data_IF_412802204399
#
_entry.id   IF_412802204399
#
_cell.length_a   1.000
_cell.length_b   1.000
_cell.length_c   1.000
_cell.angle_alpha   90.00
_cell.angle_beta   90.00
_cell.angle_gamma   90.00
#
_symmetry.space_group_name_H-M   'P 1'
#
loop_
_entity.id
_entity.type
_entity.pdbx_description
1 polymer ?
#
# COMPACT_ATOMS: atom_id res chain seq x y z
N UNK A 1 17.70 1.18 17.80
CA UNK A 1 16.67 1.55 17.30
C UNK A 1 16.52 3.01 16.77
N UNK A 2 15.71 3.00 15.68
CA UNK A 2 15.91 4.38 15.37
C UNK A 2 14.57 5.00 16.23
N UNK A 3 15.15 6.23 16.40
CA UNK A 3 13.77 7.05 17.25
C UNK A 3 12.94 7.18 16.07
N UNK A 4 11.67 7.02 16.53
CA UNK A 4 10.37 7.07 15.91
C UNK A 4 9.56 8.42 15.86
N UNK A 5 11.03 9.41 15.93
CA UNK A 5 10.34 11.19 16.38
C UNK A 5 9.94 11.60 14.75
N UNK A 6 8.65 11.56 14.81
CA UNK A 6 7.57 12.38 14.15
C UNK A 6 6.85 11.09 12.72
N UNK A 7 6.99 10.31 13.62
CA UNK A 7 6.61 8.93 12.75
C UNK A 7 4.76 8.62 13.50
N UNK A 8 3.44 8.63 12.54
CA UNK A 8 2.87 8.59 13.09
C UNK A 8 2.09 6.71 12.04
N UNK A 9 1.29 6.17 13.01
CA UNK A 9 0.10 5.13 11.98
C UNK A 9 -0.48 5.84 10.74
N UNK A 10 -0.70 5.00 10.02
CA UNK A 10 -2.00 6.14 8.85
C UNK A 10 -3.26 6.08 9.97
N UNK A 11 -3.76 5.03 10.73
CA UNK A 11 -4.77 4.97 11.56
C UNK A 11 -5.03 5.94 12.43
N UNK A 12 -3.69 6.50 13.08
CA UNK A 12 -3.60 7.40 14.16
C UNK A 12 -3.84 8.92 13.10
N UNK A 13 -3.47 8.84 12.32
CA UNK A 13 -3.46 10.01 10.88
C UNK A 13 -4.29 10.65 11.08
N UNK A 14 -5.18 9.36 10.23
CA UNK A 14 -6.94 9.75 9.97
C UNK A 14 -7.70 9.81 11.18
N UNK A 15 -7.46 9.40 12.15
CA UNK A 15 -8.27 9.87 13.24
C UNK A 15 -7.60 11.17 13.95
N UNK A 16 -6.70 11.93 13.84
CA UNK A 16 -6.30 13.22 13.99
C UNK A 16 -6.98 13.90 12.84
N UNK A 17 -6.86 13.84 11.30
CA UNK A 17 -7.33 14.67 10.45
C UNK A 17 -9.17 14.77 10.56
N UNK A 18 -9.24 13.65 11.18
CA UNK A 18 -11.34 13.61 10.92
C UNK A 18 -11.37 13.75 9.97
N UNK A 19 -11.05 13.19 8.72
CA UNK A 19 -11.26 13.52 7.26
C UNK A 19 -10.44 12.17 6.26
N UNK A 20 -10.94 11.94 5.43
CA UNK A 20 -10.21 10.95 4.15
C UNK A 20 -8.97 11.59 4.43
N UNK A 21 -7.89 10.83 3.77
CA UNK A 21 -6.64 11.52 3.27
C UNK A 21 -7.54 12.26 1.65
N UNK A 22 -6.95 13.32 1.30
CA UNK A 22 -7.21 13.61 -0.64
C UNK A 22 -6.28 12.84 -1.38
N UNK A 23 -6.96 13.10 -2.81
CA UNK A 23 -5.65 12.19 -3.76
C UNK A 23 -4.34 12.54 -3.84
N UNK A 24 -3.63 13.69 -3.70
CA UNK A 24 -2.31 13.62 -3.62
C UNK A 24 -1.86 12.99 -2.30
N UNK A 25 -2.17 12.86 -1.15
CA UNK A 25 -1.94 12.02 0.18
C UNK A 25 -2.10 11.11 -0.02
N UNK A 26 -3.03 10.35 -0.71
CA UNK A 26 -3.20 8.92 -1.27
C UNK A 26 -2.57 8.20 -2.06
N UNK A 27 -2.08 8.79 -3.35
CA UNK A 27 -1.02 8.83 -3.66
C UNK A 27 0.28 8.65 -3.73
N UNK A 28 0.75 9.26 -2.74
CA UNK A 28 2.28 9.62 -1.94
C UNK A 28 2.27 8.15 -1.19
N UNK A 29 1.31 7.96 -0.14
CA UNK A 29 1.10 7.02 0.48
C UNK A 29 1.48 5.48 0.01
N UNK A 30 0.72 5.75 -1.29
CA UNK A 30 0.63 4.44 -2.03
C UNK A 30 1.46 3.95 -2.75
N UNK A 31 2.56 4.87 -3.60
CA UNK A 31 3.71 4.91 -4.17
C UNK A 31 5.40 4.58 -2.96
N UNK A 32 5.04 5.09 -1.71
CA UNK A 32 5.76 4.92 -0.83
C UNK A 32 5.63 3.31 -0.25
N UNK A 33 4.65 3.29 -0.26
CA UNK A 33 4.12 1.74 0.02
C UNK A 33 4.68 0.61 -0.84
N UNK A 34 3.99 0.86 -2.26
CA UNK A 34 5.34 0.08 -3.05
C UNK A 34 6.41 -0.20 -3.17
N UNK A 35 7.06 1.50 -3.26
CA UNK A 35 8.10 1.19 -3.32
C UNK A 35 9.14 0.12 -1.51
N UNK A 36 8.39 0.34 -0.85
CA UNK A 36 8.55 -0.51 0.71
C UNK A 36 8.34 -1.95 0.33
N UNK A 37 7.64 -2.37 -0.31
CA UNK A 37 6.68 -3.89 -0.46
C UNK A 37 7.74 -4.28 -1.78
N UNK A 38 8.01 -3.62 -2.55
CA UNK A 38 9.46 -3.76 -3.99
C UNK A 38 10.62 -3.98 -3.36
N UNK A 39 11.31 -3.66 -2.07
CA UNK A 39 12.09 -3.53 -1.37
C UNK A 39 12.23 -4.94 -0.32
N UNK A 40 10.69 -4.93 0.38
CA UNK A 40 10.76 -6.47 0.97
C UNK A 40 10.83 -7.71 -0.30
N UNK A 41 10.47 -7.55 -1.06
CA UNK A 41 10.23 -8.69 -2.18
C UNK A 41 11.82 -8.86 -2.96
N UNK A 42 12.58 -8.22 -2.73
CA UNK A 42 14.12 -7.96 -3.10
C UNK A 42 14.74 -8.87 -2.18
N UNK A 43 14.48 -8.77 -0.85
CA UNK A 43 15.38 -9.17 0.16
C UNK A 43 14.35 -10.69 0.67
N UNK A 44 14.08 -10.95 -0.14
CA UNK A 44 12.81 -12.48 0.46
C UNK A 44 12.35 -12.45 1.31
N UNK A 45 11.80 -11.04 1.86
CA UNK A 45 10.70 -10.86 3.46
C UNK A 45 9.17 -10.82 2.67
N UNK A 46 8.21 -11.54 3.52
CA UNK A 46 7.39 -11.22 3.31
C UNK A 46 6.85 -10.26 4.71
N UNK A 47 5.71 -9.36 4.67
CA UNK A 47 6.09 -8.84 6.16
C UNK A 47 3.50 -9.49 5.96
N UNK A 48 3.69 -10.19 6.80
CA UNK A 48 2.16 -10.84 6.99
C UNK A 48 1.16 -9.17 7.64
N UNK A 49 1.36 -8.44 8.24
CA UNK A 49 0.91 -7.80 9.05
C UNK A 49 0.32 -5.90 8.34
N UNK A 50 0.52 -5.97 7.17
CA UNK A 50 0.72 -4.80 6.46
C UNK A 50 -0.68 -3.95 6.67
N UNK A 51 -0.94 -3.18 7.47
CA UNK A 51 -2.25 -2.36 7.84
C UNK A 51 -1.71 -0.96 8.02
N UNK A 52 -3.61 -0.21 8.43
CA UNK A 52 -3.09 0.83 8.49
C UNK A 52 -2.37 1.02 10.10
N UNK A 53 -2.53 0.26 11.07
CA UNK A 53 -1.64 0.68 12.19
C UNK A 53 -0.81 0.45 12.15
N UNK A 54 0.49 -0.37 11.19
CA UNK A 54 1.47 -0.85 10.84
C UNK A 54 2.63 -0.26 9.99
N UNK A 55 1.60 0.57 9.22
CA UNK A 55 2.04 1.39 8.32
C UNK A 55 2.38 2.90 8.73
N UNK A 56 3.73 2.90 9.38
CA UNK A 56 4.24 4.84 9.68
C UNK A 56 4.56 5.87 8.84
N UNK A 57 3.99 7.31 8.51
CA UNK A 57 4.14 8.50 7.61
C UNK A 57 5.06 8.77 9.00
N UNK A 58 6.26 9.50 8.34
CA UNK A 58 6.74 10.55 8.89
C UNK A 58 6.18 12.22 8.91
N UNK A 59 5.59 12.69 9.54
CA UNK A 59 5.18 14.11 9.01
C UNK A 59 5.70 14.99 8.92
N UNK A 60 7.44 15.36 8.54
CA UNK A 60 8.40 16.29 8.79
C UNK A 60 8.95 15.86 7.53
N UNK A 61 8.93 14.76 7.56
CA UNK A 61 9.78 14.49 5.85
C UNK A 61 8.89 13.59 4.85
N UNK A 62 8.27 13.03 5.70
CA UNK A 62 7.36 11.90 4.15
C UNK A 62 8.01 10.68 3.95
N UNK A 63 8.28 10.44 5.03
CA UNK A 63 9.02 9.28 5.06
C UNK A 63 8.48 7.96 5.68
N UNK A 64 8.00 6.94 4.64
CA UNK A 64 7.01 5.55 4.93
C UNK A 64 7.90 4.51 5.87
N UNK A 65 7.66 3.87 6.76
CA UNK A 65 8.21 2.70 7.16
C UNK A 65 6.86 1.88 7.83
N UNK A 66 7.35 0.57 7.22
CA UNK A 66 6.48 -0.56 7.90
C UNK A 66 6.51 -1.51 9.29
N UNK A 67 6.20 -1.89 10.20
CA UNK A 67 6.30 -2.71 10.84
C UNK A 67 6.71 -4.10 10.53
N UNK A 68 8.08 -4.00 10.71
CA UNK A 68 8.46 -5.50 10.36
C UNK A 68 8.43 -6.72 11.48
N UNK A 69 7.53 -6.33 12.40
CA UNK A 69 7.35 -7.11 13.46
C UNK A 69 6.61 -8.48 13.15
N UNK A 70 6.22 -9.15 12.44
CA UNK A 70 5.63 -9.92 11.84
C UNK A 70 6.25 -10.35 10.66
N UNK A 71 7.26 -10.16 10.11
CA UNK A 71 7.92 -10.23 8.62
C UNK A 71 8.52 -11.52 9.21
N UNK A 72 8.70 -12.09 7.79
CA UNK A 72 9.87 -13.56 7.88
C UNK A 72 10.63 -13.85 6.70
N UNK A 73 11.95 -14.29 6.37
CA UNK A 73 12.41 -14.62 5.61
C UNK A 73 11.82 -15.66 4.68
N UNK A 74 11.75 -15.87 3.57
CA UNK A 74 11.37 -17.32 2.58
C UNK A 74 12.63 -17.71 2.28
N UNK A 75 12.78 -18.86 2.90
CA UNK A 75 14.41 -19.30 2.20
C UNK A 75 13.85 -21.15 1.45
N UNK A 76 13.79 -20.78 0.73
CA UNK A 76 13.78 -22.17 -0.58
C UNK A 76 13.08 -21.77 -1.67
N UNK A 77 13.76 -22.28 -3.08
CA UNK A 77 13.32 -21.92 -4.24
C UNK A 77 12.52 -23.11 -4.66
N UNK A 78 11.31 -23.88 -3.45
CA UNK A 78 10.51 -24.22 -3.83
C UNK A 78 9.09 -23.66 -2.90
N UNK A 79 9.05 -23.38 -2.10
CA UNK A 79 8.17 -21.99 -1.04
C UNK A 79 7.95 -20.61 -1.91
N UNK A 80 9.04 -20.51 -2.73
CA UNK A 80 8.93 -19.23 -3.17
C UNK A 80 7.69 -18.71 -4.37
N UNK A 81 7.25 -20.06 -5.26
CA UNK A 81 7.04 -19.91 -6.22
C UNK A 81 4.92 -19.90 -5.49
N UNK A 82 4.75 -20.79 -4.32
CA UNK A 82 3.13 -20.56 -4.06
C UNK A 82 3.00 -19.42 -2.92
N UNK A 83 4.54 -18.93 -2.54
CA UNK A 83 4.29 -17.90 -1.28
C UNK A 83 4.53 -16.63 -2.08
N UNK A 84 5.28 -16.70 -3.05
CA UNK A 84 5.19 -15.31 -4.04
C UNK A 84 3.82 -15.38 -4.97
N UNK A 85 3.63 -16.07 -5.18
CA UNK A 85 2.04 -15.89 -6.10
C UNK A 85 0.61 -15.68 -4.81
N UNK A 86 1.34 -15.85 -3.68
CA UNK A 86 0.33 -15.38 -2.45
C UNK A 86 0.75 -13.99 -1.86
N UNK A 87 2.03 -13.70 -2.17
CA UNK A 87 2.11 -12.52 -2.15
C UNK A 87 2.28 -11.29 -2.69
N UNK A 88 1.65 -11.91 -4.48
CA UNK A 88 1.78 -10.79 -5.05
C UNK A 88 -0.12 -10.41 -5.18
N UNK A 89 -0.74 -11.55 -4.88
CA UNK A 89 -2.20 -11.71 -4.78
C UNK A 89 -2.73 -10.95 -3.47
N UNK A 90 -1.60 -11.11 -2.07
CA UNK A 90 -2.02 -10.13 -1.44
C UNK A 90 -1.41 -8.97 -1.30
N UNK A 91 -0.32 -8.44 -1.78
CA UNK A 91 -0.83 -7.16 -1.99
C UNK A 91 -0.91 -6.45 -2.61
N UNK A 92 -1.39 -7.02 -4.04
CA UNK A 92 -3.05 -6.49 -4.36
C UNK A 92 -4.00 -6.03 -3.63
N UNK A 93 -4.54 -7.01 -3.11
CA UNK A 93 -5.56 -6.88 -2.25
C UNK A 93 -5.18 -5.83 -0.57
N UNK A 94 -4.27 -6.17 -0.27
CA UNK A 94 -4.01 -4.81 0.58
C UNK A 94 -3.99 -3.76 0.12
N UNK A 95 -3.14 -3.30 -0.74
CA UNK A 95 -2.99 -1.67 -1.92
C UNK A 95 -4.51 -1.81 -1.56
N UNK A 96 -5.78 -2.56 -2.07
CA UNK A 96 -7.03 -2.60 -2.23
C UNK A 96 -7.67 -2.09 -1.05
N UNK A 97 -7.16 -2.60 0.14
CA UNK A 97 -7.62 -2.74 1.72
C UNK A 97 -7.52 -0.79 1.80
N UNK A 98 -6.43 -1.03 2.17
CA UNK A 98 -5.55 0.46 2.26
C UNK A 98 -6.06 2.01 1.87
N UNK A 99 -6.31 1.78 0.40
CA UNK A 99 -6.67 2.21 -0.57
C UNK A 99 -8.31 3.12 0.82
N UNK A 100 -9.10 1.72 0.30
CA UNK A 100 -10.75 1.68 0.96
C UNK A 100 -10.62 2.64 2.61
N UNK A 101 -10.01 2.19 3.49
CA UNK A 101 -9.45 2.70 4.29
C UNK A 101 -9.25 4.13 4.32
N UNK A 102 -8.31 4.54 3.65
CA UNK A 102 -7.44 5.96 3.23
C UNK A 102 -8.62 7.02 2.96
N UNK A 103 -9.46 6.43 1.69
CA UNK A 103 -10.46 7.29 0.88
C UNK A 103 -11.17 7.25 1.72
N UNK A 104 -11.47 7.02 3.22
CA UNK A 104 -12.73 7.11 3.76
C UNK A 104 -13.76 5.96 4.21
N UNK A 105 -13.16 4.51 3.54
CA UNK A 105 -14.15 3.43 3.30
C UNK A 105 -15.05 3.51 2.48
N UNK A 106 -15.95 2.12 2.56
CA UNK A 106 -17.26 1.74 1.39
C UNK A 106 -18.50 3.18 1.66
N UNK A 107 -18.26 3.46 3.25
CA UNK A 107 -19.48 4.37 3.12
C UNK A 107 -19.24 5.33 2.20
N UNK A 108 -18.27 5.72 1.50
CA UNK A 108 -17.82 7.31 1.27
C UNK A 108 -17.77 7.20 0.15
N UNK A 109 -18.18 6.21 -0.78
CA UNK A 109 -18.02 5.85 -2.47
C UNK A 109 -17.91 6.84 -3.11
N UNK A 110 -19.36 7.71 -3.06
CA UNK A 110 -19.77 8.97 -3.74
C UNK A 110 -18.57 9.74 -3.86
N UNK A 111 -17.51 10.02 -2.93
CA UNK A 111 -16.43 11.34 -2.87
C UNK A 111 -15.25 10.84 -2.84
N UNK A 112 -15.21 9.23 -3.42
CA UNK A 112 -13.83 8.80 -3.91
C UNK A 112 -13.43 9.22 -5.18
N UNK A 113 -12.76 9.90 -5.63
CA UNK A 113 -11.85 10.37 -6.98
C UNK A 113 -12.26 9.36 -8.30
N UNK A 114 -12.39 9.19 -9.16
CA UNK A 114 -12.69 7.95 -10.13
C UNK A 114 -11.88 7.20 -10.22
N UNK A 115 -10.71 7.85 -10.31
CA UNK A 115 -9.26 7.31 -10.61
C UNK A 115 -8.64 6.08 -9.48
N UNK A 116 -9.14 6.81 -8.37
CA UNK A 116 -9.10 5.93 -7.14
C UNK A 116 -10.12 4.39 -7.12
N UNK A 117 -10.91 5.01 -7.31
CA UNK A 117 -12.02 3.59 -7.54
C UNK A 117 -11.75 2.74 -8.32
N UNK A 118 -11.25 2.86 -9.50
CA UNK A 118 -10.81 2.29 -10.63
C UNK A 118 -9.58 1.44 -10.43
N UNK A 119 -9.03 2.32 -9.31
CA UNK A 119 -7.91 1.46 -9.11
C UNK A 119 -7.95 0.21 -7.53
N UNK A 120 -8.67 0.76 -6.79
CA UNK A 120 -9.55 -0.20 -5.87
C UNK A 120 -10.13 -1.31 -6.67
N UNK A 121 -10.51 -1.41 -7.49
CA UNK A 121 -10.92 -2.40 -8.42
C UNK A 121 -10.46 -2.78 -8.89
N UNK A 122 -9.03 -2.74 -10.00
CA UNK A 122 -7.94 -3.19 -9.73
C UNK A 122 -7.46 -3.94 -9.14
N UNK A 123 -7.29 -3.74 -7.73
CA UNK A 123 -6.91 -4.28 -6.94
C UNK A 123 -7.64 -5.73 -6.42
N UNK A 124 -8.56 -5.72 -6.50
CA UNK A 124 -9.45 -6.84 -6.23
C UNK A 124 -9.67 -7.65 -7.57
N UNK A 125 -9.87 -7.39 -8.56
CA UNK A 125 -10.26 -8.14 -9.56
C UNK A 125 -8.37 -9.35 -9.69
N UNK A 126 -9.10 -10.94 -10.03
CA UNK A 126 -7.88 -11.81 -9.83
C UNK A 126 -8.32 -12.35 -11.37
N UNK A 127 -7.35 -12.07 -12.26
CA UNK A 127 -6.63 -13.43 -13.19
C UNK A 127 -5.14 -13.16 -14.10
N UNK A 128 -4.39 -14.06 -14.31
CA UNK A 128 -2.86 -14.09 -14.46
C UNK A 128 -2.29 -13.58 -15.58
N UNK A 129 -3.23 -12.92 -16.89
CA UNK A 129 -2.59 -12.43 -17.84
C UNK A 129 -2.26 -10.71 -17.71
N UNK A 130 -2.52 -9.74 -16.94
CA UNK A 130 -3.05 -8.55 -17.04
C UNK A 130 -1.44 -7.79 -17.15
N UNK A 131 -0.41 -8.46 -16.90
CA UNK A 131 1.24 -7.58 -16.55
C UNK A 131 1.71 -7.01 -18.11
N UNK A 132 0.87 -7.05 -19.11
CA UNK A 132 1.55 -6.37 -20.00
C UNK A 132 0.41 -4.74 -20.12
N UNK A 133 -0.15 -4.37 -19.14
CA UNK A 133 -0.57 -2.82 -19.35
C UNK A 133 -0.46 -2.44 -18.02
N UNK A 134 0.56 -2.31 -17.62
CA UNK A 134 1.45 -1.40 -16.56
C UNK A 134 1.94 -0.21 -17.33
N UNK A 135 1.32 0.41 -17.69
CA UNK A 135 1.11 2.24 -18.40
C UNK A 135 0.62 2.83 -17.61
N UNK A 136 -0.20 2.02 -16.59
CA UNK A 136 -1.26 3.15 -15.60
C UNK A 136 -0.02 4.37 -14.70
N UNK A 137 0.70 3.73 -14.11
CA UNK A 137 1.55 4.31 -13.49
C UNK A 137 2.55 5.32 -13.56
N UNK A 138 2.67 4.88 -15.40
CA UNK A 138 3.62 6.13 -16.17
C UNK A 138 2.81 6.71 -17.36
N UNK A 139 1.86 6.58 -17.64
CA UNK A 139 1.00 7.59 -17.94
C UNK A 139 -0.13 8.75 -16.86
N UNK A 140 0.24 8.44 -15.97
CA UNK A 140 -0.37 9.40 -14.70
C UNK A 140 0.76 10.86 -15.17
N UNK A 141 0.51 11.15 -15.91
CA UNK A 141 1.39 12.10 -16.26
C UNK A 141 0.63 13.51 -15.20
N UNK A 142 0.39 13.50 -14.15
CA UNK A 142 0.15 14.70 -13.81
C UNK A 142 1.07 15.74 -13.81
N UNK A 143 0.18 17.08 -14.77
CA UNK A 143 0.82 17.87 -15.25
C UNK A 143 0.44 19.55 -13.88
N UNK A 144 1.70 19.25 -13.18
CA UNK A 144 1.80 20.05 -12.23
C UNK A 144 1.50 21.43 -12.10
#
# INVERSE_FOLDING_TARGET
>A
MESLEGYKSINNLLKELKRPFNEEEIVYIIHKLVDALENLKKFSIVNYNITCDNIFLNTKNGDVKLDAGSSKFINSQQQYTSDTQLLNQNIKSILGYLLVEISGGLQNKSNIPYEIQNFIQYCFLFSSSELSRINICKEVSFKI
#
